data_IF_926891715014
#
_entry.id   IF_926891715014
#
_cell.length_a   1.000
_cell.length_b   1.000
_cell.length_c   1.000
_cell.angle_alpha   90.00
_cell.angle_beta   90.00
_cell.angle_gamma   90.00
#
_symmetry.space_group_name_H-M   'P 1'
#
loop_
_entity.id
_entity.type
_entity.pdbx_description
1 polymer ?
#
# COMPACT_ATOMS: atom_id res chain seq x y z
N UNK A 1 0.09 -25.74 8.12
CA UNK A 1 -0.73 -24.78 7.48
C UNK A 1 -1.80 -25.55 7.14
N UNK A 2 -2.99 -24.99 7.12
CA UNK A 2 -4.07 -25.70 7.00
C UNK A 2 -4.61 -25.84 5.70
N UNK A 3 -5.70 -26.46 4.98
CA UNK A 3 -6.12 -27.13 3.61
C UNK A 3 -6.60 -25.24 3.16
N UNK A 4 -6.22 -24.27 3.39
CA UNK A 4 -6.27 -22.83 2.69
C UNK A 4 -4.87 -22.26 2.35
N UNK A 5 -3.86 -22.55 3.19
CA UNK A 5 -2.40 -22.21 3.00
C UNK A 5 -2.20 -21.41 3.79
N UNK A 6 -3.14 -21.38 4.98
CA UNK A 6 -3.18 -20.33 6.42
C UNK A 6 -3.07 -21.20 7.49
N UNK A 7 -2.03 -19.83 8.64
CA UNK A 7 -1.89 -20.93 9.62
C UNK A 7 -2.49 -21.67 10.68
N UNK A 8 -2.53 -22.38 11.64
CA UNK A 8 -3.44 -23.75 11.84
C UNK A 8 -4.36 -22.95 13.01
N UNK A 9 -3.17 -21.89 13.89
CA UNK A 9 -3.76 -20.74 14.51
C UNK A 9 -4.23 -19.64 14.55
N UNK A 10 -4.87 -19.11 12.37
CA UNK A 10 -5.46 -18.21 12.39
C UNK A 10 -6.85 -18.02 13.10
N UNK A 11 -6.53 -16.49 13.61
CA UNK A 11 -8.15 -16.54 14.36
C UNK A 11 -9.32 -16.10 13.49
N UNK A 12 -9.25 -16.03 11.99
CA UNK A 12 -10.05 -15.71 11.37
C UNK A 12 -10.67 -17.44 11.04
N UNK A 13 -10.60 -18.58 11.73
CA UNK A 13 -10.76 -19.62 11.26
C UNK A 13 -10.81 -20.41 12.59
N UNK A 14 -11.89 -20.01 13.93
CA UNK A 14 -11.91 -20.39 15.33
C UNK A 14 -12.28 -21.84 15.33
N UNK A 15 -12.83 -22.48 14.10
CA UNK A 15 -13.86 -23.89 14.17
C UNK A 15 -13.22 -24.35 12.82
N UNK A 16 -12.06 -24.60 12.67
CA UNK A 16 -11.56 -25.40 11.52
C UNK A 16 -11.46 -26.74 11.64
N UNK A 17 -10.88 -27.22 13.04
CA UNK A 17 -11.15 -28.56 13.19
C UNK A 17 -12.52 -29.05 14.07
N UNK A 18 -13.74 -28.43 13.57
CA UNK A 18 -14.58 -28.64 14.51
C UNK A 18 -15.81 -29.48 13.40
N UNK A 19 -15.82 -30.68 13.80
CA UNK A 19 -16.38 -31.07 12.40
C UNK A 19 -18.00 -31.23 12.16
N UNK A 20 -18.39 -30.33 10.78
CA UNK A 20 -19.89 -29.80 10.96
C UNK A 20 -20.41 -29.05 11.25
N UNK A 21 -19.54 -27.89 11.55
CA UNK A 21 -19.43 -26.63 11.44
C UNK A 21 -19.16 -25.38 10.20
N UNK A 22 -19.48 -24.48 10.70
CA UNK A 22 -18.34 -23.00 9.65
C UNK A 22 -17.02 -22.62 10.12
N UNK A 23 -16.49 -23.15 10.00
CA UNK A 23 -15.16 -22.29 10.12
C UNK A 23 -14.98 -21.33 10.86
N UNK A 24 -15.83 -20.37 9.94
CA UNK A 24 -15.64 -19.04 10.73
C UNK A 24 -16.82 -18.61 11.81
N UNK A 25 -18.08 -18.98 11.93
CA UNK A 25 -18.75 -18.59 12.62
C UNK A 25 -19.47 -19.76 13.60
N UNK A 26 -18.86 -20.89 13.65
CA UNK A 26 -19.55 -22.31 14.12
C UNK A 26 -20.70 -22.94 14.17
N UNK A 27 -21.31 -21.91 12.99
CA UNK A 27 -22.87 -22.72 13.13
C UNK A 27 -22.79 -23.86 12.17
N UNK A 28 -23.65 -25.16 12.59
CA UNK A 28 -24.09 -26.15 11.89
C UNK A 28 -24.40 -25.90 10.44
N UNK A 29 -23.36 -27.06 9.34
CA UNK A 29 -23.84 -26.91 8.14
C UNK A 29 -24.73 -28.12 7.86
N UNK A 30 -25.42 -27.61 7.10
CA UNK A 30 -26.00 -28.30 6.46
C UNK A 30 -26.14 -28.66 4.62
N UNK A 31 -26.81 -30.05 4.43
CA UNK A 31 -26.82 -30.36 3.12
C UNK A 31 -25.39 -30.81 3.28
N UNK A 32 -25.06 -30.36 1.50
CA UNK A 32 -24.00 -30.73 1.15
C UNK A 32 -22.52 -29.35 1.91
N UNK A 33 -22.83 -28.62 2.57
CA UNK A 33 -21.80 -27.59 3.12
C UNK A 33 -21.04 -28.39 3.71
N UNK A 34 -19.68 -27.79 3.50
CA UNK A 34 -18.52 -28.35 4.08
C UNK A 34 -17.40 -28.24 4.96
N UNK A 35 -17.69 -26.66 4.61
CA UNK A 35 -16.59 -25.56 5.15
C UNK A 35 -17.23 -24.40 5.36
N UNK A 36 -18.29 -23.89 4.98
CA UNK A 36 -18.63 -22.46 5.25
C UNK A 36 -20.20 -22.60 5.31
N UNK A 37 -21.12 -22.27 6.39
CA UNK A 37 -22.73 -21.56 6.30
C UNK A 37 -23.30 -20.94 5.46
N UNK A 38 -22.34 -20.05 4.67
CA UNK A 38 -22.80 -18.94 3.88
C UNK A 38 -21.65 -18.39 2.92
N UNK A 39 -21.70 -17.74 1.64
CA UNK A 39 -20.61 -17.34 1.35
C UNK A 39 -19.63 -15.73 2.04
N UNK A 40 -20.56 -15.11 3.13
CA UNK A 40 -20.16 -14.03 3.39
C UNK A 40 -18.79 -14.41 4.58
N UNK A 41 -19.32 -15.80 4.96
CA UNK A 41 -18.22 -16.37 6.00
C UNK A 41 -16.40 -16.93 5.34
N UNK A 42 -16.74 -16.72 3.95
CA UNK A 42 -16.04 -17.32 3.38
C UNK A 42 -15.27 -16.02 2.76
N UNK A 43 -16.15 -15.05 2.18
CA UNK A 43 -15.70 -13.28 2.39
C UNK A 43 -14.88 -12.57 3.28
N UNK A 44 -15.42 -12.99 4.61
CA UNK A 44 -14.39 -12.20 5.61
C UNK A 44 -13.25 -13.08 5.46
N UNK A 45 -13.33 -14.14 5.38
CA UNK A 45 -11.73 -14.90 5.57
C UNK A 45 -10.82 -14.12 3.98
N UNK A 46 -11.42 -14.20 2.78
CA UNK A 46 -10.88 -13.28 1.51
C UNK A 46 -10.41 -12.08 2.23
N UNK A 47 -11.31 -11.45 2.70
CA UNK A 47 -10.94 -9.79 3.21
C UNK A 47 -9.27 -9.51 3.77
N UNK A 48 -9.45 -10.52 4.88
CA UNK A 48 -8.15 -10.10 5.72
C UNK A 48 -7.08 -10.98 5.16
N UNK A 49 -7.36 -11.70 4.03
CA UNK A 49 -6.24 -12.90 3.72
C UNK A 49 -5.75 -12.34 2.76
N UNK A 50 -6.58 -12.02 1.36
CA UNK A 50 -6.42 -11.93 0.13
C UNK A 50 -5.48 -10.10 0.13
N UNK A 51 -4.11 -10.21 -0.56
CA UNK A 51 -3.94 -8.57 -0.47
C UNK A 51 -4.47 -7.80 -1.54
N UNK A 52 -5.44 -7.50 -2.53
CA UNK A 52 -5.72 -6.89 -2.94
C UNK A 52 -7.04 -5.82 -1.99
N UNK A 53 -7.72 -6.87 -1.26
CA UNK A 53 -8.67 -6.49 -0.19
C UNK A 53 -7.90 -6.08 1.07
N UNK A 54 -6.96 -6.74 1.47
CA UNK A 54 -6.02 -6.30 2.89
C UNK A 54 -5.56 -4.97 2.47
N UNK A 55 -5.13 -5.27 1.32
CA UNK A 55 -4.08 -3.94 0.98
C UNK A 55 -5.68 -2.46 1.04
N UNK A 56 -6.72 -2.59 0.60
CA UNK A 56 -7.84 -1.51 0.64
C UNK A 56 -8.13 -1.57 1.89
N UNK A 57 -8.75 -2.38 2.98
CA UNK A 57 -9.12 -2.22 4.17
C UNK A 57 -8.10 -1.47 4.88
N UNK A 58 -6.49 -1.88 4.70
CA UNK A 58 -5.63 -1.33 5.53
C UNK A 58 -5.73 0.50 5.25
N UNK A 59 -6.03 0.83 3.55
CA UNK A 59 -6.00 2.39 3.21
C UNK A 59 -7.29 2.74 4.21
N UNK A 60 -8.50 2.05 3.88
CA UNK A 60 -9.20 2.84 4.49
C UNK A 60 -9.55 2.82 5.99
N UNK A 61 -8.91 2.40 6.56
CA UNK A 61 -8.56 1.57 8.48
C UNK A 61 -8.00 3.23 8.49
N UNK A 62 -6.66 3.38 7.91
CA UNK A 62 -5.60 4.59 7.83
C UNK A 62 -5.89 5.94 7.35
N UNK A 63 -7.71 6.20 6.86
CA UNK A 63 -8.10 7.24 6.47
C UNK A 63 -7.67 7.99 5.31
N UNK A 64 -6.47 6.64 4.36
CA UNK A 64 -6.04 7.54 3.24
C UNK A 64 -4.84 8.02 3.74
N UNK A 65 -4.19 8.01 4.88
CA UNK A 65 -2.65 8.33 5.49
C UNK A 65 -1.71 7.69 5.89
N UNK A 66 -0.93 8.48 5.69
CA UNK A 66 0.18 7.46 6.57
C UNK A 66 -0.17 7.72 7.96
N UNK A 67 0.15 6.39 8.23
CA UNK A 67 -0.03 6.46 9.85
C UNK A 67 1.30 6.75 10.27
N UNK A 68 3.22 6.86 10.09
CA UNK A 68 3.82 7.45 10.34
C UNK A 68 3.74 8.69 10.82
N UNK A 69 3.39 9.81 9.59
CA UNK A 69 3.38 11.04 9.06
C UNK A 69 2.51 12.34 9.07
N UNK A 70 1.32 11.30 9.11
CA UNK A 70 -0.13 11.87 8.78
C UNK A 70 0.01 12.37 6.96
N UNK A 71 0.88 12.44 6.51
CA UNK A 71 0.78 12.78 4.52
C UNK A 71 -0.65 12.01 4.17
N UNK A 72 -0.89 12.45 3.12
CA UNK A 72 -1.43 11.90 2.30
C UNK A 72 -0.68 11.17 0.99
N UNK A 73 0.32 11.58 1.09
CA UNK A 73 1.24 10.85 -0.10
C UNK A 73 1.00 11.79 -1.32
N UNK A 74 0.70 13.11 -1.46
CA UNK A 74 0.54 13.59 -2.73
C UNK A 74 1.69 14.31 -2.95
N UNK A 75 2.61 14.73 -2.41
CA UNK A 75 3.72 15.54 -2.44
C UNK A 75 4.83 14.91 -3.33
N UNK A 76 4.74 13.29 -3.26
CA UNK A 76 6.33 12.50 -3.09
C UNK A 76 6.41 11.95 -4.74
N UNK A 77 5.15 12.02 -5.99
CA UNK A 77 5.08 11.44 -6.98
C UNK A 77 6.09 12.99 -7.63
N UNK A 78 7.22 12.47 -8.73
CA UNK A 78 7.64 13.24 -9.52
C UNK A 78 6.14 13.99 -10.22
N UNK A 79 6.02 15.33 -10.44
CA UNK A 79 5.58 15.75 -10.70
C UNK A 79 5.76 15.33 -12.76
N UNK A 80 4.67 14.96 -13.08
CA UNK A 80 4.49 14.75 -14.80
C UNK A 80 4.19 16.67 -15.29
N UNK A 81 4.93 16.77 -16.64
CA UNK A 81 4.61 17.93 -17.04
C UNK A 81 3.38 16.82 -18.11
N UNK A 82 2.47 17.66 -18.53
CA UNK A 82 1.43 16.96 -19.33
C UNK A 82 0.77 18.52 -20.44
N UNK A 83 1.33 18.03 -21.69
CA UNK A 83 0.62 19.48 -22.35
C UNK A 83 -0.66 19.82 -22.79
N UNK A 84 -1.26 21.16 -23.05
CA UNK A 84 -2.71 21.04 -23.04
C UNK A 84 -2.51 21.22 -24.18
N UNK A 85 -3.45 20.20 -25.17
CA UNK A 85 -3.51 19.80 -26.07
C UNK A 85 -5.04 20.87 -26.82
N UNK A 86 -5.69 20.96 -25.84
CA UNK A 86 -7.25 22.03 -26.68
C UNK A 86 -7.46 22.91 -25.42
N UNK A 87 -8.27 23.87 -26.15
CA UNK A 87 -9.07 24.72 -24.62
C UNK A 87 -10.07 23.91 -24.17
N UNK A 88 -10.66 22.49 -24.42
CA UNK A 88 -11.72 21.91 -23.55
C UNK A 88 -10.78 20.96 -22.51
N UNK A 89 -9.00 20.77 -22.75
CA UNK A 89 -8.55 20.72 -21.86
C UNK A 89 -8.32 21.42 -20.59
N UNK A 90 -7.49 22.90 -21.05
CA UNK A 90 -7.72 23.70 -20.54
C UNK A 90 -8.69 24.53 -19.55
N UNK A 91 -10.10 24.24 -19.94
CA UNK A 91 -11.16 24.49 -19.36
C UNK A 91 -11.46 23.26 -17.68
N UNK A 92 -10.97 21.79 -18.35
CA UNK A 92 -11.26 20.87 -17.33
C UNK A 92 -10.04 21.36 -16.50
N UNK A 93 -9.37 21.70 -16.27
CA UNK A 93 -8.61 22.00 -15.06
C UNK A 93 -8.49 23.21 -14.55
N UNK A 94 -9.85 23.84 -15.16
CA UNK A 94 -10.45 25.35 -14.53
C UNK A 94 -9.73 26.65 -14.81
N UNK A 95 -9.21 26.17 -16.11
CA UNK A 95 -7.96 27.72 -16.46
C UNK A 95 -9.61 28.30 -16.85
N UNK A 96 -9.54 29.54 -16.98
CA UNK A 96 -10.78 30.64 -17.93
C UNK A 96 -9.47 30.85 -19.55
N UNK A 97 -9.23 29.95 -20.34
CA UNK A 97 -8.71 30.53 -21.69
C UNK A 97 -9.27 30.44 -22.70
N UNK A 98 -9.25 32.45 -23.37
CA UNK A 98 -10.14 32.66 -24.05
C UNK A 98 -9.85 32.11 -25.18
N UNK A 99 -10.99 32.07 -26.06
CA UNK A 99 -11.12 31.29 -27.41
C UNK A 99 -10.37 32.34 -28.08
N UNK A 100 -9.73 33.41 -28.05
CA UNK A 100 -9.44 34.60 -28.84
C UNK A 100 -7.63 34.34 -28.90
N UNK A 101 -7.32 33.73 -27.82
CA UNK A 101 -6.10 33.40 -27.83
C UNK A 101 -5.46 31.83 -28.41
N UNK A 102 -6.54 31.49 -29.26
CA UNK A 102 -6.21 29.88 -29.92
C UNK A 102 -5.58 28.98 -28.96
N UNK A 103 -5.41 27.44 -29.54
CA UNK A 103 -5.06 26.47 -29.25
C UNK A 103 -4.25 26.67 -28.14
N UNK A 104 -4.06 25.98 -26.87
CA UNK A 104 -2.64 26.56 -25.86
C UNK A 104 -1.84 25.71 -25.91
N UNK A 105 -1.14 25.39 -27.25
CA UNK A 105 -0.39 24.66 -27.51
C UNK A 105 1.39 24.29 -27.26
N UNK A 106 1.37 25.14 -25.95
CA UNK A 106 2.54 25.55 -25.35
C UNK A 106 2.70 25.68 -24.04
N UNK A 107 1.20 25.37 -23.50
CA UNK A 107 1.14 25.33 -21.96
C UNK A 107 0.93 24.14 -21.61
N UNK A 108 2.07 23.77 -20.81
CA UNK A 108 2.11 22.55 -19.96
C UNK A 108 1.67 22.92 -18.46
N UNK A 109 1.44 21.63 -17.92
CA UNK A 109 0.65 21.57 -16.43
C UNK A 109 1.34 20.55 -15.93
N UNK A 110 1.44 20.92 -14.53
CA UNK A 110 1.60 19.32 -13.41
C UNK A 110 0.38 18.95 -13.60
N UNK A 111 0.27 17.46 -13.74
CA UNK A 111 -1.12 16.85 -13.42
C UNK A 111 -0.46 16.24 -11.74
N UNK A 112 -1.81 16.84 -11.02
CA UNK A 112 -1.91 16.14 -10.15
C UNK A 112 -1.75 14.29 -10.17
N UNK A 113 -1.02 13.53 -9.44
CA UNK A 113 -0.92 11.98 -9.51
C UNK A 113 -1.74 11.54 -8.28
N UNK A 114 -2.63 10.39 -8.87
CA UNK A 114 -3.69 9.75 -7.33
C UNK A 114 -2.02 9.63 -6.14
N UNK A 115 -2.38 10.20 -4.86
CA UNK A 115 -1.35 9.97 -3.92
C UNK A 115 -0.93 8.57 -3.93
N UNK A 116 0.30 8.59 -3.33
CA UNK A 116 1.23 8.05 -3.59
C UNK A 116 1.69 7.19 -2.03
N UNK A 117 0.43 6.31 -1.84
CA UNK A 117 0.40 5.75 -0.25
C UNK A 117 0.85 4.03 -1.05
N UNK A 118 1.42 3.31 0.14
CA UNK A 118 1.98 2.09 -0.20
C UNK A 118 1.50 1.26 1.46
N UNK A 119 1.28 -0.06 0.87
CA UNK A 119 0.37 -0.94 2.27
C UNK A 119 1.42 -1.81 2.83
N UNK A 120 2.39 -1.33 3.56
CA UNK A 120 3.55 -2.42 4.13
C UNK A 120 3.33 -3.31 5.21
N UNK A 121 4.11 -4.21 5.02
CA UNK A 121 4.10 -5.53 6.09
C UNK A 121 4.85 -5.25 7.34
N UNK A 122 4.07 -5.05 8.67
CA UNK A 122 4.42 -4.86 10.00
C UNK A 122 5.21 -5.51 10.29
N UNK A 123 5.21 -7.03 10.58
CA UNK A 123 5.93 -8.31 10.49
C UNK A 123 6.45 -8.60 8.85
N UNK A 124 7.59 -8.43 8.49
CA UNK A 124 8.14 -8.55 7.13
C UNK A 124 7.75 -9.86 6.81
N UNK A 125 6.95 -10.65 5.62
CA UNK A 125 7.03 -11.55 4.95
C UNK A 125 8.42 -12.69 4.48
N UNK A 126 8.45 -13.63 5.03
CA UNK A 126 9.61 -14.72 4.64
C UNK A 126 9.27 -15.00 2.80
N UNK A 127 9.71 -14.81 2.25
CA UNK A 127 9.81 -15.36 0.55
C UNK A 127 9.10 -14.36 -0.60
N UNK A 128 8.80 -14.50 -1.13
CA UNK A 128 8.30 -13.97 -2.43
C UNK A 128 6.62 -14.11 -2.48
N UNK A 129 6.31 -13.40 -3.04
CA UNK A 129 4.65 -13.26 -4.07
C UNK A 129 3.65 -11.92 -3.00
N UNK A 130 2.59 -11.88 -3.35
CA UNK A 130 1.03 -11.49 -2.67
C UNK A 130 0.16 -12.41 -2.41
N UNK A 131 0.87 -13.59 -2.56
CA UNK A 131 -0.39 -14.48 -2.25
C UNK A 131 -1.23 -14.60 -1.39
N UNK A 132 -2.48 -15.49 -1.18
CA UNK A 132 -3.45 -15.66 0.20
C UNK A 132 -2.38 -15.72 0.87
N UNK A 133 -3.00 -15.71 2.45
CA UNK A 133 -2.03 -15.82 3.88
C UNK A 133 -2.46 -15.14 4.28
N UNK A 134 -1.82 -15.41 5.81
CA UNK A 134 -2.39 -14.87 7.25
C UNK A 134 -1.28 -13.77 7.07
N UNK A 135 -0.30 -13.39 7.12
CA UNK A 135 0.64 -12.65 6.86
C UNK A 135 0.08 -10.98 6.32
N UNK A 136 -1.42 -11.18 5.49
CA UNK A 136 -2.27 -10.31 5.42
C UNK A 136 -2.89 -9.37 6.28
N UNK A 137 -3.45 -10.10 7.06
CA UNK A 137 -4.19 -9.69 8.22
C UNK A 137 -3.76 -8.31 8.36
N UNK A 138 -5.28 -7.82 8.65
CA UNK A 138 -5.02 -6.57 8.83
C UNK A 138 -4.13 -6.00 10.07
N UNK A 139 -4.25 -6.25 10.96
CA UNK A 139 -3.03 -6.13 12.18
C UNK A 139 -2.00 -5.69 12.12
N UNK A 140 -1.09 -6.93 10.85
CA UNK A 140 0.35 -6.96 10.11
C UNK A 140 0.52 -5.54 9.29
N UNK A 141 -0.67 -5.10 8.71
CA UNK A 141 -0.21 -4.19 7.60
C UNK A 141 -0.67 -2.36 8.46
N UNK A 142 0.29 -2.19 7.77
CA UNK A 142 0.37 -0.02 7.34
C UNK A 142 0.45 0.34 6.16
N UNK A 143 -0.79 1.67 6.51
CA UNK A 143 -0.15 2.46 5.13
C UNK A 143 0.59 3.70 5.65
N UNK A 144 1.46 3.60 4.49
CA UNK A 144 2.88 4.77 4.35
C UNK A 144 2.65 5.21 3.22
N UNK A 145 3.34 6.88 3.52
CA UNK A 145 3.56 7.31 2.17
C UNK A 145 4.81 6.68 1.72
N UNK A 146 5.44 7.25 0.71
CA UNK A 146 6.29 6.30 -0.28
C UNK A 146 7.99 6.33 0.54
N UNK A 147 8.06 7.61 0.83
CA UNK A 147 9.38 7.96 1.75
C UNK A 147 9.28 7.18 3.31
N UNK A 148 7.78 7.38 3.86
CA UNK A 148 8.12 6.48 4.99
C UNK A 148 8.37 4.68 4.88
N UNK A 149 7.86 4.17 3.71
CA UNK A 149 8.18 3.00 3.00
C UNK A 149 9.00 2.74 2.63
N UNK A 150 10.50 3.46 1.93
CA UNK A 150 11.00 2.93 1.37
C UNK A 150 12.68 3.37 2.90
N UNK A 151 11.71 4.08 3.84
CA UNK A 151 12.67 3.81 5.00
C UNK A 151 12.20 2.37 5.77
N UNK A 152 11.17 2.31 5.95
CA UNK A 152 11.17 1.09 6.51
C UNK A 152 11.36 -0.01 5.98
N UNK A 153 11.17 -0.17 4.40
CA UNK A 153 12.03 -1.50 4.07
C UNK A 153 13.46 -1.76 3.78
N UNK A 154 14.27 -0.29 3.99
CA UNK A 154 15.36 -0.06 4.24
C UNK A 154 15.74 -0.43 5.37
N UNK A 155 14.72 -0.30 7.14
CA UNK A 155 15.10 -0.85 8.31
C UNK A 155 14.87 -2.40 7.86
N UNK A 156 13.97 -2.85 7.69
CA UNK A 156 13.24 -4.49 7.76
C UNK A 156 14.32 -5.39 7.21
N UNK A 157 15.19 -4.37 5.51
CA UNK A 157 16.27 -5.28 5.50
C UNK A 157 17.58 -5.41 5.55
N UNK A 158 17.88 -4.03 6.25
CA UNK A 158 19.18 -4.18 7.60
C UNK A 158 18.83 -5.45 8.32
N UNK A 159 17.71 -5.28 9.12
CA UNK A 159 17.77 -6.47 10.18
C UNK A 159 17.42 -8.33 9.78
N UNK A 160 17.10 -8.37 8.29
CA UNK A 160 17.34 -9.69 7.45
C UNK A 160 18.72 -10.08 7.45
N UNK A 161 19.73 -8.98 7.38
CA UNK A 161 21.08 -9.00 7.24
C UNK A 161 21.99 -9.44 8.56
N UNK A 162 21.11 -9.05 9.36
CA UNK A 162 22.03 -8.98 10.44
C UNK A 162 22.84 -7.54 10.91
N UNK A 163 22.35 -6.58 10.48
CA UNK A 163 22.96 -5.56 10.79
C UNK A 163 22.41 -5.15 11.91
N UNK A 164 23.39 -4.79 12.97
CA UNK A 164 22.77 -4.25 14.38
C UNK A 164 22.29 -2.68 14.00
N UNK A 165 21.49 -2.42 14.80
CA UNK A 165 21.14 -0.58 14.32
C UNK A 165 21.63 0.45 14.61
N UNK A 166 22.86 -0.17 15.18
CA UNK A 166 24.09 1.05 15.17
C UNK A 166 24.88 1.46 13.80
N UNK A 167 24.68 0.33 13.10
CA UNK A 167 25.79 0.80 12.22
C UNK A 167 24.60 1.39 10.73
N UNK A 168 23.50 1.12 11.06
CA UNK A 168 22.35 2.09 10.12
C UNK A 168 22.42 3.47 10.62
N UNK A 169 22.44 3.81 12.22
CA UNK A 169 22.34 5.44 12.13
C UNK A 169 23.57 6.03 12.14
N UNK A 170 25.03 5.44 11.73
CA UNK A 170 25.61 6.42 11.56
C UNK A 170 26.25 6.79 9.96
N UNK A 171 25.49 5.82 8.98
CA UNK A 171 25.27 5.77 7.68
C UNK A 171 25.00 7.23 7.46
N UNK A 172 23.72 7.41 8.13
CA UNK A 172 22.64 8.59 7.97
C UNK A 172 23.02 10.23 8.46
N UNK A 173 24.02 10.05 9.43
CA UNK A 173 24.60 11.22 10.01
C UNK A 173 25.99 11.83 9.47
N UNK A 174 26.22 10.64 8.57
CA UNK A 174 28.18 11.39 7.87
C UNK A 174 27.99 10.77 6.71
N UNK A 175 26.45 11.35 5.98
CA UNK A 175 26.83 11.76 4.48
C UNK A 175 26.77 13.66 4.86
N UNK A 176 28.45 13.65 4.19
CA UNK A 176 28.62 15.37 4.09
C UNK A 176 27.44 15.43 2.86
N UNK A 177 27.18 17.10 3.01
CA UNK A 177 26.18 17.67 2.14
C UNK A 177 26.94 17.25 0.81
N UNK A 178 26.13 17.07 -0.25
CA UNK A 178 26.84 16.72 -1.78
C UNK A 178 27.42 18.30 -1.67
N UNK A 179 28.56 18.57 -2.14
CA UNK A 179 28.98 19.84 -2.72
C UNK A 179 28.12 20.35 -3.53
N UNK A 180 27.69 22.05 -3.84
CA UNK A 180 26.98 22.37 -4.84
C UNK A 180 27.67 22.48 -5.89
N UNK A 181 27.25 21.82 -7.03
CA UNK A 181 28.25 22.32 -8.35
C UNK A 181 28.01 23.34 -8.91
N UNK A 182 29.49 23.80 -8.86
CA UNK A 182 30.00 25.71 -9.38
C UNK A 182 29.65 25.42 -10.21
N UNK A 183 28.82 26.53 -11.12
CA UNK A 183 28.29 27.20 -11.90
C UNK A 183 29.34 27.11 -13.59
N UNK A 184 29.05 26.57 -14.45
CA UNK A 184 30.41 26.22 -15.16
C UNK A 184 30.54 27.76 -16.01
N UNK A 185 31.79 28.55 -16.13
CA UNK A 185 32.00 29.86 -16.67
C UNK A 185 32.08 29.37 -18.68
N UNK A 186 31.90 30.55 -18.77
CA UNK A 186 31.20 30.02 -20.37
C UNK A 186 32.45 29.68 -21.39
#
# INVERSE_FOLDING_TARGET
MNRYGLDDTCDALPFLNDPGVCNRCGKALTGRQTQWCREECFAELAWEHSWDWARKAARDRDGNRCVRCGSDGSEQRPKRWAKVESINAARRLGLDWPATLGCPSGLFIVKPRNPWLEVNHIEPRMGRGYGFGCHNHLTNLETLCHRCHVAETNRQYAERRGDQLVDVLQLALFQPASPSRAPRSA
#
